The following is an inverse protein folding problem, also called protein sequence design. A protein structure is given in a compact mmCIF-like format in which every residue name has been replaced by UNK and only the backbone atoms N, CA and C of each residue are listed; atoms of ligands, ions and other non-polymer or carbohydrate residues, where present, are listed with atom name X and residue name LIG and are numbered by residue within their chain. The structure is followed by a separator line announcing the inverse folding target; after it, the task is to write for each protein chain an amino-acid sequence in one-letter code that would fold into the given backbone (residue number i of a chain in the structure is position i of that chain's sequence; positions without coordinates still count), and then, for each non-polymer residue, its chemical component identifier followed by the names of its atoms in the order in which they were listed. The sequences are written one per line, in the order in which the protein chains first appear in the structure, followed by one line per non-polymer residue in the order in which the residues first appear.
data_IF_769706434143
#
_entry.id   IF_769706434143
#
_cell.length_a   1.000
_cell.length_b   1.000
_cell.length_c   1.000
_cell.angle_alpha   90.00
_cell.angle_beta   90.00
_cell.angle_gamma   90.00
#
_symmetry.space_group_name_H-M   'P 1'
#
loop_
_entity.id
_entity.type
_entity.pdbx_description
1 polymer ?
#
# COMPACT_ATOMS: atom_id res chain seq x y z
N UNK A 1 21.37 49.33 -78.16
CA UNK A 1 21.65 49.55 -77.03
C UNK A 1 20.30 49.04 -76.32
N UNK A 2 19.31 48.21 -75.91
CA UNK A 2 19.39 46.66 -75.42
C UNK A 2 19.29 47.35 -74.47
N UNK A 3 18.28 47.22 -72.93
CA UNK A 3 17.63 46.02 -72.71
C UNK A 3 16.43 45.86 -72.30
N UNK A 4 15.55 44.47 -72.01
CA UNK A 4 14.33 44.80 -71.56
C UNK A 4 14.18 44.77 -69.87
N UNK A 5 13.13 44.81 -69.31
CA UNK A 5 12.31 44.39 -67.86
C UNK A 5 12.81 43.18 -67.97
N UNK A 6 12.77 42.97 -66.47
CA UNK A 6 12.16 41.80 -65.76
C UNK A 6 13.80 41.16 -64.84
N UNK A 7 12.96 41.09 -63.64
CA UNK A 7 13.65 40.27 -62.76
C UNK A 7 13.58 40.60 -61.11
N UNK A 8 12.46 41.34 -60.90
CA UNK A 8 12.83 41.25 -59.32
C UNK A 8 11.27 41.04 -58.54
N UNK A 9 10.18 40.01 -58.93
CA UNK A 9 9.69 39.23 -58.66
C UNK A 9 10.02 37.66 -58.44
N UNK A 10 11.12 36.98 -58.60
CA UNK A 10 11.53 35.83 -58.12
C UNK A 10 12.02 35.98 -56.85
N UNK A 11 13.06 36.93 -56.43
CA UNK A 11 13.55 37.18 -55.07
C UNK A 11 12.48 36.98 -53.59
N UNK A 12 11.05 37.43 -53.95
CA UNK A 12 10.54 37.31 -52.72
C UNK A 12 9.69 35.77 -52.68
N UNK A 13 9.62 35.24 -54.18
CA UNK A 13 9.37 33.54 -53.88
C UNK A 13 10.45 33.02 -53.27
N UNK A 14 11.56 33.25 -53.93
CA UNK A 14 12.64 32.29 -52.60
C UNK A 14 12.71 33.09 -51.59
N UNK A 15 12.42 34.11 -51.17
CA UNK A 15 12.46 34.32 -49.79
C UNK A 15 11.23 33.52 -49.06
N UNK A 16 10.07 33.65 -49.71
CA UNK A 16 8.96 32.98 -48.94
C UNK A 16 9.24 31.94 -48.57
N UNK A 17 9.55 30.86 -50.19
CA UNK A 17 9.87 29.85 -49.48
C UNK A 17 11.28 29.41 -48.30
N UNK A 18 11.97 30.33 -47.94
CA UNK A 18 12.99 29.70 -46.87
C UNK A 18 12.10 30.21 -45.69
N UNK A 19 10.97 31.01 -45.95
CA UNK A 19 10.65 31.49 -44.26
C UNK A 19 9.76 30.44 -44.26
N UNK A 20 8.80 29.59 -45.00
CA UNK A 20 8.05 28.59 -44.65
C UNK A 20 8.66 27.52 -44.67
N UNK A 21 10.13 27.07 -45.36
CA UNK A 21 10.81 26.13 -44.53
C UNK A 21 11.23 26.45 -43.39
N UNK A 22 11.54 27.66 -42.96
CA UNK A 22 11.82 27.59 -41.60
C UNK A 22 10.93 27.16 -40.29
N UNK A 23 9.45 27.68 -40.65
CA UNK A 23 8.24 27.64 -40.17
C UNK A 23 7.78 25.97 -40.15
N UNK A 24 8.05 25.78 -40.94
CA UNK A 24 8.32 23.93 -41.44
C UNK A 24 8.94 23.20 -40.60
N UNK A 25 10.00 23.42 -40.08
CA UNK A 25 11.04 23.04 -39.22
C UNK A 25 10.94 22.94 -38.33
N UNK A 26 10.45 24.42 -37.68
CA UNK A 26 9.69 24.25 -36.23
C UNK A 26 8.56 23.80 -35.99
N UNK A 27 7.63 23.47 -36.73
CA UNK A 27 6.76 23.13 -36.11
C UNK A 27 6.89 21.72 -36.03
N UNK A 28 7.86 20.88 -37.40
CA UNK A 28 8.58 19.22 -37.22
C UNK A 28 9.01 19.19 -35.86
N UNK A 29 10.12 20.18 -35.32
CA UNK A 29 10.77 19.97 -34.11
C UNK A 29 9.63 20.29 -33.05
N UNK A 30 8.68 20.87 -33.22
CA UNK A 30 7.36 20.95 -32.20
C UNK A 30 6.89 19.41 -31.96
N UNK A 31 6.54 19.34 -33.17
CA UNK A 31 5.46 17.71 -33.45
C UNK A 31 6.33 16.80 -32.59
N UNK A 32 7.86 16.08 -32.50
CA UNK A 32 9.11 16.06 -32.54
C UNK A 32 8.76 16.07 -30.52
N UNK A 33 8.88 17.31 -30.41
CA UNK A 33 9.02 17.51 -28.79
C UNK A 33 7.99 16.84 -28.26
N UNK A 34 6.82 17.05 -28.35
CA UNK A 34 5.63 17.12 -28.22
C UNK A 34 5.39 15.62 -28.19
N UNK A 35 6.25 15.02 -29.39
CA UNK A 35 5.46 12.93 -28.96
C UNK A 35 6.61 12.52 -28.07
N UNK A 36 7.71 12.83 -28.23
CA UNK A 36 8.67 12.49 -26.77
C UNK A 36 8.25 13.17 -25.51
N UNK A 37 7.87 14.16 -25.39
CA UNK A 37 7.10 14.22 -23.73
C UNK A 37 5.64 13.18 -23.64
N UNK A 38 5.32 13.20 -24.61
CA UNK A 38 4.15 11.88 -24.69
C UNK A 38 4.21 10.62 -24.64
N UNK A 39 5.52 9.99 -24.93
CA UNK A 39 5.90 8.89 -25.03
C UNK A 39 6.26 8.86 -23.44
N UNK A 40 6.76 10.46 -22.57
CA UNK A 40 7.46 9.76 -21.01
C UNK A 40 5.99 9.47 -20.18
N UNK A 41 5.27 10.17 -20.24
CA UNK A 41 3.75 10.07 -19.88
C UNK A 41 3.09 8.93 -20.24
N UNK A 42 3.61 8.26 -20.55
CA UNK A 42 2.95 6.75 -20.90
C UNK A 42 3.50 5.36 -20.28
N UNK A 43 2.67 4.99 -19.18
CA UNK A 43 3.56 3.91 -19.00
C UNK A 43 3.80 2.67 -19.89
N UNK A 44 4.85 3.03 -20.53
CA UNK A 44 5.00 1.98 -22.00
C UNK A 44 5.23 0.39 -21.58
N UNK A 45 5.03 -0.14 -20.46
CA UNK A 45 5.43 -1.45 -20.08
C UNK A 45 4.09 -1.85 -18.83
N UNK A 46 3.60 -2.82 -18.85
CA UNK A 46 2.78 -3.06 -18.14
C UNK A 46 3.78 -3.50 -16.54
N UNK A 47 5.07 -3.51 -16.45
CA UNK A 47 5.72 -3.70 -15.46
C UNK A 47 5.68 -2.17 -15.18
N UNK A 48 5.82 -1.09 -15.27
CA UNK A 48 6.24 0.40 -14.84
C UNK A 48 4.66 0.51 -14.33
N UNK A 49 3.78 0.32 -14.88
CA UNK A 49 2.44 -0.07 -14.12
C UNK A 49 2.31 -0.57 -13.17
N UNK A 50 2.48 -1.66 -13.10
CA UNK A 50 2.24 -2.66 -11.90
C UNK A 50 3.34 -1.82 -10.74
N UNK A 51 4.41 -1.50 -10.99
CA UNK A 51 5.21 -0.57 -10.27
C UNK A 51 5.29 0.37 -9.19
N UNK A 52 3.99 1.40 -10.19
CA UNK A 52 3.40 1.98 -9.85
C UNK A 52 2.22 2.14 -8.73
N UNK A 53 1.57 0.99 -9.07
CA UNK A 53 0.55 0.55 -8.24
C UNK A 53 1.16 -0.35 -7.00
N UNK A 54 2.08 -1.06 -7.33
CA UNK A 54 2.61 -1.82 -5.89
C UNK A 54 3.25 -0.10 -5.08
N UNK A 55 3.70 0.52 -5.64
CA UNK A 55 4.08 1.75 -4.65
C UNK A 55 3.21 2.43 -3.95
N UNK A 56 2.44 2.75 -4.72
CA UNK A 56 0.76 3.68 -4.27
C UNK A 56 0.17 2.66 -3.13
N UNK A 57 0.24 1.03 -3.73
CA UNK A 57 -0.55 0.33 -2.13
C UNK A 57 0.52 0.38 -1.16
N UNK A 58 1.94 0.70 -1.34
CA UNK A 58 2.85 -0.23 -0.19
C UNK A 58 2.52 1.79 0.32
N UNK A 59 2.34 3.14 -0.15
CA UNK A 59 1.98 3.90 0.69
C UNK A 59 0.72 4.01 1.71
N UNK A 60 -0.11 3.89 0.74
CA UNK A 60 -1.50 3.24 1.68
C UNK A 60 -1.24 2.44 2.38
N UNK A 61 -0.93 1.17 2.89
CA UNK A 61 -0.37 0.14 3.64
C UNK A 61 0.23 1.00 4.45
N UNK A 62 0.98 1.91 4.26
CA UNK A 62 1.70 1.82 5.49
C UNK A 62 1.42 3.25 6.87
N UNK A 63 0.37 4.39 5.78
CA UNK A 63 0.00 5.12 6.33
C UNK A 63 -1.35 4.45 6.61
N UNK A 64 -1.99 3.36 6.61
CA UNK A 64 -2.62 2.63 7.49
C UNK A 64 -2.53 1.98 8.99
N UNK A 65 -1.28 1.69 8.56
CA UNK A 65 -0.64 1.11 10.03
C UNK A 65 -0.01 2.18 10.62
N UNK A 66 0.23 3.52 10.12
CA UNK A 66 0.81 4.30 10.85
C UNK A 66 -0.21 5.73 11.55
N UNK A 67 -1.42 5.62 10.98
CA UNK A 67 -2.37 5.96 11.83
C UNK A 67 -2.99 5.10 13.02
N UNK A 68 -3.06 3.87 12.49
CA UNK A 68 -3.37 3.36 13.43
C UNK A 68 -2.68 2.88 14.69
N UNK A 69 -1.35 3.22 14.66
CA UNK A 69 -0.37 3.26 15.31
C UNK A 69 0.59 4.17 16.39
N UNK A 70 -0.26 5.08 15.74
CA UNK A 70 -0.35 6.92 16.52
C UNK A 70 -0.49 6.10 17.89
N UNK A 71 -0.41 7.01 19.17
CA UNK A 71 -0.64 6.79 20.45
C UNK A 71 -0.48 7.93 20.61
N UNK A 72 -1.79 8.88 21.65
CA UNK A 72 -2.18 9.95 22.40
C UNK A 72 -1.59 9.56 23.68
N UNK A 73 -0.76 10.63 24.30
CA UNK A 73 -0.05 10.34 25.89
C UNK A 73 -0.99 10.04 26.94
N UNK A 74 -0.60 8.66 26.98
CA UNK A 74 -1.39 7.72 28.17
C UNK A 74 -2.41 6.76 27.80
N UNK A 75 -2.31 6.85 25.99
CA UNK A 75 -3.41 5.68 25.41
C UNK A 75 -2.73 5.33 24.52
N UNK A 76 -3.37 3.63 24.97
CA UNK A 76 -2.88 2.76 23.81
C UNK A 76 -2.89 3.09 22.03
N UNK A 77 -2.40 2.65 21.33
CA UNK A 77 -2.55 2.81 20.17
C UNK A 77 -3.91 1.87 19.73
N UNK A 78 -4.67 2.01 18.24
CA UNK A 78 -5.11 1.32 18.05
C UNK A 78 -5.27 -0.04 17.60
N UNK A 79 -4.08 0.30 17.13
CA UNK A 79 -3.27 -1.11 16.60
C UNK A 79 -2.69 -2.29 17.44
N UNK A 80 -2.15 -1.81 18.83
CA UNK A 80 -2.21 -2.44 20.21
C UNK A 80 -3.31 -2.81 20.40
N UNK A 81 -3.84 -2.23 20.83
CA UNK A 81 -6.02 -2.69 21.48
C UNK A 81 -6.43 -3.85 20.98
N UNK A 82 -6.03 -3.77 18.91
CA UNK A 82 -6.18 -4.64 18.50
C UNK A 82 -5.39 -6.39 18.50
N UNK A 83 -4.37 -6.22 18.87
CA UNK A 83 -3.09 -6.94 19.38
C UNK A 83 -3.59 -8.01 20.52
N UNK A 84 -4.30 -6.57 21.72
CA UNK A 84 -4.53 -6.93 22.88
C UNK A 84 -5.55 -7.57 22.74
N UNK A 85 -7.25 -7.64 22.01
CA UNK A 85 -8.06 -8.01 22.03
C UNK A 85 -8.36 -9.34 21.62
N UNK A 86 -7.64 -9.33 20.74
CA UNK A 86 -7.46 -11.04 20.07
C UNK A 86 -7.15 -12.22 20.66
N UNK A 87 -7.88 -13.41 20.02
CA UNK A 87 -7.78 -14.41 20.97
C UNK A 87 -7.45 -15.60 20.18
N UNK A 88 -6.29 -15.06 19.39
CA UNK A 88 -6.21 -16.26 18.50
C UNK A 88 -6.78 -17.01 17.38
N UNK A 89 -8.34 -16.05 17.17
CA UNK A 89 -9.14 -16.71 16.08
C UNK A 89 -8.73 -15.50 14.89
N UNK A 90 -8.89 -16.29 13.67
CA UNK A 90 -8.67 -16.15 12.07
C UNK A 90 -10.37 -15.49 11.74
N UNK A 91 -10.12 -14.33 11.11
CA UNK A 91 -11.55 -13.86 10.39
C UNK A 91 -11.43 -13.61 9.01
N UNK A 92 -12.22 -13.73 8.62
CA UNK A 92 -12.58 -13.82 6.76
C UNK A 92 -13.44 -12.99 6.28
N UNK A 93 -13.60 -11.87 5.30
CA UNK A 93 -14.45 -11.20 4.99
C UNK A 93 -15.44 -11.88 4.14
N UNK A 94 -16.94 -11.82 4.46
CA UNK A 94 -17.97 -12.74 3.84
C UNK A 94 -18.50 -11.65 2.79
N UNK A 95 -18.55 -10.80 2.49
CA UNK A 95 -19.20 -9.63 1.56
C UNK A 95 -19.45 -8.34 2.15
N UNK A 96 -19.97 -8.68 3.60
CA UNK A 96 -20.34 -7.60 4.32
C UNK A 96 -19.68 -8.00 6.21
N UNK A 97 -19.43 -8.72 6.26
CA UNK A 97 -18.70 -8.28 7.79
C UNK A 97 -17.63 -9.54 7.70
N UNK A 98 -16.32 -9.45 8.77
CA UNK A 98 -15.52 -10.63 8.99
C UNK A 98 -16.18 -11.23 9.88
N UNK A 99 -15.83 -12.82 9.43
CA UNK A 99 -16.39 -14.08 10.57
C UNK A 99 -15.34 -14.65 10.63
N UNK A 100 -15.55 -15.38 12.04
CA UNK A 100 -14.19 -16.35 12.44
C UNK A 100 -14.58 -17.43 11.39
N UNK A 101 -13.37 -18.43 11.14
CA UNK A 101 -12.82 -19.34 10.91
C UNK A 101 -13.69 -20.71 11.29
N UNK A 102 -13.33 -20.30 13.07
CA UNK A 102 -13.85 -20.94 13.89
C UNK A 102 -15.44 -21.36 14.63
N UNK A 103 -16.07 -20.64 14.06
CA UNK A 103 -17.21 -20.22 14.60
C UNK A 103 -18.17 -19.42 13.79
N UNK A 104 -19.01 -19.47 12.89
CA UNK A 104 -19.64 -18.79 11.89
C UNK A 104 -20.98 -18.03 12.90
N UNK A 105 -20.87 -18.14 14.01
CA UNK A 105 -22.05 -16.73 15.04
C UNK A 105 -20.82 -15.87 15.69
N UNK A 106 -19.56 -15.85 15.33
CA UNK A 106 -18.87 -15.06 16.03
C UNK A 106 -18.32 -13.84 14.77
N UNK A 107 -18.55 -12.49 14.72
CA UNK A 107 -18.19 -11.45 13.88
C UNK A 107 -16.91 -10.61 14.46
N UNK A 108 -16.04 -10.15 13.86
CA UNK A 108 -15.16 -9.38 14.26
C UNK A 108 -15.76 -7.82 14.36
N UNK A 109 -15.50 -7.78 15.93
CA UNK A 109 -16.26 -6.51 16.67
C UNK A 109 -15.12 -5.47 17.22
N UNK A 110 -15.46 -4.34 17.03
CA UNK A 110 -14.18 -3.21 17.68
C UNK A 110 -12.59 -3.55 17.48
N UNK A 111 -12.85 -4.11 16.19
CA UNK A 111 -11.36 -3.92 15.54
C UNK A 111 -11.02 -2.25 14.57
N UNK A 112 -10.30 -2.08 14.52
CA UNK A 112 -10.13 -0.55 14.57
C UNK A 112 -9.34 -1.26 12.92
N UNK A 113 -8.44 -2.16 12.38
CA UNK A 113 -8.20 -2.82 11.76
C UNK A 113 -9.28 -2.53 10.36
N UNK A 114 -10.29 -3.83 11.30
CA UNK A 114 -11.37 -4.31 10.38
C UNK A 114 -12.25 -2.67 9.71
N UNK A 115 -12.27 -1.76 10.46
CA UNK A 115 -12.71 -0.17 10.26
C UNK A 115 -12.11 0.39 9.38
N UNK A 116 -10.52 0.45 9.19
CA UNK A 116 -10.15 1.28 7.97
C UNK A 116 -9.86 0.02 7.34
N UNK A 117 -9.78 -1.31 7.20
CA UNK A 117 -10.57 -2.03 5.80
C UNK A 117 -11.50 -1.68 5.23
N UNK A 118 -12.26 -1.75 6.05
CA UNK A 118 -14.47 -1.53 5.32
C UNK A 118 -14.03 0.58 4.75
N UNK A 119 -13.98 1.02 5.83
CA UNK A 119 -13.48 2.41 5.10
C UNK A 119 -12.22 2.69 4.01
N UNK A 120 -11.47 2.49 3.92
CA UNK A 120 -10.02 2.11 2.61
C UNK A 120 -10.24 1.42 1.69
N UNK A 121 -9.51 -0.54 1.91
CA UNK A 121 -9.34 -1.12 1.19
C UNK A 121 -10.41 -1.64 0.35
N UNK A 122 -11.62 -2.19 1.54
CA UNK A 122 -13.47 -2.85 0.10
C UNK A 122 -13.52 -1.77 -1.18
N UNK A 123 -13.92 -0.42 -0.40
CA UNK A 123 -14.34 0.15 -1.53
C UNK A 123 -13.64 0.10 -2.47
N UNK A 124 -12.33 0.35 -2.66
CA UNK A 124 -11.58 0.15 -3.78
C UNK A 124 -11.43 -1.28 -4.69
N UNK A 125 -11.62 -2.06 -3.59
CA UNK A 125 -11.57 -3.32 -4.22
C UNK A 125 -9.97 -3.70 -3.79
N UNK A 126 -9.58 -3.64 -2.97
CA UNK A 126 -8.28 -4.08 -2.20
C UNK A 126 -8.41 -4.99 -1.25
N UNK A 127 -8.43 -6.35 -1.66
CA UNK A 127 -7.86 -7.79 -0.57
C UNK A 127 -6.64 -7.45 0.32
N UNK A 128 -6.59 -7.99 1.14
CA UNK A 128 -5.90 -7.48 2.36
C UNK A 128 -5.69 -8.91 3.35
N UNK A 129 -4.66 -9.00 4.06
CA UNK A 129 -4.25 -9.91 5.03
C UNK A 129 -4.05 -9.29 5.82
N UNK A 130 -4.37 -9.69 7.49
CA UNK A 130 -2.98 -9.67 8.45
C UNK A 130 -2.63 -10.42 8.97
N UNK A 131 -1.03 -10.39 9.32
CA UNK A 131 -0.82 -11.63 10.10
C UNK A 131 0.05 -10.71 11.33
N UNK A 132 -0.35 -11.55 12.87
CA UNK A 132 0.81 -11.27 14.20
C UNK A 132 1.70 -12.35 13.87
N UNK A 133 2.85 -11.48 13.85
CA UNK A 133 4.22 -12.64 14.04
C UNK A 133 4.92 -12.03 15.44
N UNK A 134 5.38 -12.86 16.17
CA UNK A 134 6.28 -12.43 16.85
C UNK A 134 6.71 -14.13 17.56
N UNK A 135 8.02 -13.43 18.42
CA UNK A 135 9.36 -14.62 18.33
C UNK A 135 8.46 -15.49 20.12
N UNK A 136 9.26 -16.77 20.00
CA UNK A 136 8.73 -17.91 20.97
C UNK A 136 9.99 -17.87 21.81
N UNK A 137 10.20 -18.39 22.95
CA UNK A 137 10.78 -18.71 24.05
C UNK A 137 12.32 -19.33 23.51
N UNK A 138 11.96 -20.37 22.46
CA UNK A 138 13.35 -20.70 21.56
C UNK A 138 13.66 -19.69 20.28
N UNK A 139 13.63 -18.87 20.09
CA UNK A 139 13.75 -17.86 19.11
C UNK A 139 12.94 -17.96 18.34
N UNK A 140 12.35 -18.69 17.68
CA UNK A 140 11.26 -19.15 16.05
C UNK A 140 10.41 -17.72 16.18
N UNK A 141 10.25 -18.02 15.08
CA UNK A 141 9.47 -16.35 14.61
C UNK A 141 7.98 -17.42 14.10
N UNK A 142 7.05 -16.86 15.20
CA UNK A 142 5.71 -17.86 14.84
C UNK A 142 4.76 -17.02 14.31
N UNK A 143 4.39 -17.20 12.91
CA UNK A 143 2.99 -16.17 12.35
C UNK A 143 1.73 -16.77 12.77
N UNK A 144 0.83 -16.03 12.92
CA UNK A 144 -0.66 -16.53 13.19
C UNK A 144 -1.86 -15.19 12.35
N UNK A 145 -2.70 -16.05 11.29
CA UNK A 145 -4.08 -15.08 10.45
C UNK A 145 -4.73 -14.42 11.31
N UNK A 146 -4.59 -13.05 11.62
CA UNK A 146 -6.03 -12.45 12.65
C UNK A 146 -6.81 -12.28 10.98
N UNK A 147 -6.65 -11.48 9.90
CA UNK A 147 -7.55 -11.61 8.77
C UNK A 147 -6.97 -12.06 7.60
N UNK A 148 -7.81 -13.13 7.14
CA UNK A 148 -7.11 -13.62 5.91
C UNK A 148 -8.50 -13.57 5.05
N UNK A 149 -8.56 -12.93 3.70
CA UNK A 149 -9.13 -13.01 2.74
C UNK A 149 -8.81 -13.42 1.36
N UNK A 150 -7.98 -14.49 1.48
CA UNK A 150 -7.02 -15.12 0.29
C UNK A 150 -5.93 -15.70 0.40
N UNK A 151 -5.15 -15.83 -1.04
CA UNK A 151 -3.95 -15.27 -1.49
C UNK A 151 -3.43 -14.61 -2.12
N UNK A 152 -2.98 -13.72 -1.77
CA UNK A 152 -1.96 -12.53 -2.60
C UNK A 152 -1.60 -12.99 -3.81
N UNK A 153 -2.01 -12.25 -4.97
CA UNK A 153 -1.63 -12.32 -5.50
C UNK A 153 -0.39 -11.75 -6.29
N UNK A 154 0.69 -12.07 -7.91
CA UNK A 154 2.25 -11.60 -7.93
C UNK A 154 2.19 -10.34 -7.58
N UNK A 155 1.43 -8.98 -7.37
CA UNK A 155 1.78 -7.80 -7.24
C UNK A 155 1.33 -7.60 -5.66
N UNK A 156 1.00 -8.33 -4.41
CA UNK A 156 1.21 -7.94 -3.67
C UNK A 156 1.65 -7.26 -2.80
N UNK A 157 1.69 -6.34 -2.11
CA UNK A 157 2.33 -5.76 -1.25
C UNK A 157 2.21 -6.06 0.17
N UNK A 158 3.25 -6.05 0.60
CA UNK A 158 3.63 -5.97 2.43
C UNK A 158 4.21 -4.93 3.55
N UNK A 159 3.76 -4.71 4.60
CA UNK A 159 3.87 -3.20 4.85
C UNK A 159 3.74 -3.92 6.68
N UNK A 160 4.98 -3.92 7.29
CA UNK A 160 4.56 -4.16 8.71
C UNK A 160 5.14 -2.79 9.85
N UNK A 161 4.41 -3.12 11.34
CA UNK A 161 4.91 -2.53 12.01
C UNK A 161 4.67 -3.12 13.20
N UNK A 162 5.69 -2.50 14.09
CA UNK A 162 6.33 -3.05 15.32
C UNK A 162 5.37 -3.04 16.42
N UNK A 163 4.88 -3.71 17.47
CA UNK A 163 3.97 -3.54 18.27
C UNK A 163 4.62 -3.73 19.84
N UNK A 164 5.24 -3.00 20.93
CA UNK A 164 5.64 -3.49 22.14
C UNK A 164 4.16 -4.16 22.49
N UNK A 165 4.21 -4.84 23.41
CA UNK A 165 3.60 -5.21 24.52
C UNK A 165 4.35 -5.62 25.81
N UNK A 166 3.06 -4.99 27.04
CA UNK A 166 3.94 -4.95 28.31
C UNK A 166 2.93 -5.97 29.33
N UNK A 167 3.77 -6.31 30.28
CA UNK A 167 2.42 -6.88 31.05
C UNK A 167 1.74 -6.24 31.90
N UNK A 168 1.66 -4.64 32.13
CA UNK A 168 0.64 -4.24 32.76
C UNK A 168 -0.60 -3.75 31.50
N UNK A 169 0.10 -3.83 30.34
CA UNK A 169 -1.27 -3.98 29.38
C UNK A 169 -1.93 -5.15 28.91
N UNK A 170 -1.74 -6.02 29.12
CA UNK A 170 -2.39 -7.44 29.00
C UNK A 170 -3.02 -7.98 30.32
N UNK A 171 -2.56 -7.51 31.15
CA UNK A 171 -3.45 -7.93 32.74
C UNK A 171 -3.11 -9.03 33.11
N UNK A 172 -3.59 -10.00 32.50
CA UNK A 172 -3.65 -11.71 32.89
C UNK A 172 -2.81 -11.81 31.84
N UNK A 173 -1.09 -12.22 31.83
CA UNK A 173 -0.66 -12.62 31.09
C UNK A 173 -0.46 -14.39 31.22
N UNK A 174 -1.44 -14.93 32.01
CA UNK A 174 -1.22 -16.69 31.66
C UNK A 174 -2.22 -16.84 30.73
N UNK A 175 -3.65 -16.27 30.73
CA UNK A 175 -4.58 -16.36 29.87
C UNK A 175 -4.35 -15.49 28.65
N UNK A 176 -3.63 -14.45 28.31
CA UNK A 176 -3.37 -14.42 27.13
C UNK A 176 -2.43 -15.33 26.29
N UNK A 177 -1.82 -15.65 26.84
CA UNK A 177 -0.77 -16.61 26.13
C UNK A 177 -1.75 -18.29 25.87
N UNK A 178 -2.59 -18.38 26.45
CA UNK A 178 -3.58 -19.59 26.47
C UNK A 178 -4.19 -19.04 25.42
N UNK A 179 -5.08 -18.11 25.22
CA UNK A 179 -5.57 -17.44 23.88
C UNK A 179 -4.83 -17.38 22.52
N UNK A 180 -3.77 -16.48 22.46
CA UNK A 180 -3.25 -16.08 21.47
C UNK A 180 -1.62 -17.14 20.76
N UNK A 181 -1.28 -17.69 21.87
CA UNK A 181 -0.19 -18.33 22.05
C UNK A 181 1.39 -17.58 22.04
N UNK A 182 0.97 -16.36 22.31
CA UNK A 182 2.08 -15.53 22.12
C UNK A 182 2.78 -15.54 23.81
N UNK A 183 3.89 -16.02 23.93
CA UNK A 183 4.21 -15.87 25.19
C UNK A 183 4.97 -14.89 25.82
N UNK A 184 5.09 -15.13 27.07
CA UNK A 184 5.89 -14.02 27.70
C UNK A 184 7.57 -14.10 27.47
N UNK A 185 8.57 -13.00 27.26
CA UNK A 185 9.75 -13.27 26.42
C UNK A 185 10.11 -13.02 27.59
N UNK A 186 10.27 -12.30 28.67
CA UNK A 186 10.63 -11.69 29.98
C UNK A 186 10.07 -11.99 31.35
N UNK A 187 9.57 -12.74 32.13
CA UNK A 187 8.47 -12.87 33.33
C UNK A 187 9.70 -12.08 34.37
N UNK A 188 10.58 -11.43 34.56
CA UNK A 188 11.07 -10.58 35.13
C UNK A 188 11.61 -9.30 34.97
N UNK A 189 10.54 -8.70 34.10
CA UNK A 189 10.74 -7.29 33.93
C UNK A 189 9.03 -7.06 33.44
N UNK A 190 8.62 -5.38 33.19
CA UNK A 190 7.28 -5.31 32.55
C UNK A 190 6.95 -5.61 31.03
N UNK A 191 8.55 -5.87 30.30
CA UNK A 191 7.96 -6.61 28.77
C UNK A 191 7.24 -8.12 28.24
N UNK A 192 6.41 -7.80 28.01
CA UNK A 192 5.91 -9.51 27.38
C UNK A 192 6.69 -9.55 26.27
N UNK A 193 6.15 -8.87 25.21
CA UNK A 193 6.85 -9.58 23.37
C UNK A 193 6.53 -8.22 22.79
N UNK A 194 7.42 -8.47 21.97
CA UNK A 194 7.08 -7.53 20.32
C UNK A 194 6.41 -8.30 19.42
N UNK A 195 5.28 -7.57 18.91
CA UNK A 195 3.89 -8.56 18.49
C UNK A 195 4.56 -7.77 16.68
N UNK A 196 5.09 -8.22 15.48
CA UNK A 196 5.15 -7.51 14.04
C UNK A 196 3.72 -7.92 13.21
N UNK A 197 3.01 -6.73 13.63
CA UNK A 197 1.75 -6.86 12.28
C UNK A 197 2.25 -6.29 11.20
N UNK A 198 1.96 -7.38 10.55
CA UNK A 198 2.45 -7.74 8.85
C UNK A 198 1.25 -7.62 8.45
N UNK A 199 0.88 -6.80 7.20
CA UNK A 199 0.17 -6.04 6.62
C UNK A 199 -0.03 -6.78 4.75
N UNK A 200 -0.74 -7.66 4.47
CA UNK A 200 -0.38 -7.92 2.74
C UNK A 200 -1.92 -7.31 1.88
N UNK A 201 -1.61 -6.27 1.34
CA UNK A 201 -2.86 -5.80 0.60
C UNK A 201 -1.83 -6.47 -1.17
N UNK A 202 -3.40 -6.29 -1.91
CA UNK A 202 -3.51 -6.70 -3.37
C UNK A 202 -4.49 -6.19 -4.04
N UNK A 203 -4.58 -6.07 -5.65
CA UNK A 203 -6.41 -5.45 -5.88
C UNK A 203 -6.48 -7.27 -6.65
N UNK A 204 -7.66 -7.23 -6.58
CA UNK A 204 -8.53 -8.09 -6.69
C UNK A 204 -8.58 -8.21 -8.37
#
# INVERSE_FOLDING_TARGET
MIWRLFGEKESTHAQMHTLEAMMAALIMIGVIVFAVEATSLTPLTSSTANAHIEAQLQTMGQDMLNVLSYTSSGQDSALKNDVKNWNGTEFVWNGTEYRSTDSSNTTLVNSSLADIFSFIAIPRGIAHNVHFTWTNDDGVTISRSYIYNGDPSDNAVIVSKKILLSDPDIGNTSSFMVNTGIPDADNTSDFYNIVNVKMTLWRM
#
